data_IF_481143119032
#
_entry.id   IF_481143119032
#
_cell.length_a   1.000
_cell.length_b   1.000
_cell.length_c   1.000
_cell.angle_alpha   90.00
_cell.angle_beta   90.00
_cell.angle_gamma   90.00
#
_symmetry.space_group_name_H-M   'P 1'
#
loop_
_entity.id
_entity.type
_entity.pdbx_description
1 polymer ?
#
# COMPACT_ATOMS: atom_id res chain seq x y z
N UNK A 1 -1.02 -21.22 -3.19
CA UNK A 1 0.37 -19.74 -2.88
C UNK A 1 0.02 -19.02 -4.24
N UNK A 2 0.79 -17.67 -3.76
CA UNK A 2 0.73 -16.47 -5.17
C UNK A 2 1.73 -16.82 -5.62
N UNK A 3 2.22 -16.95 -6.91
CA UNK A 3 3.65 -16.59 -7.46
C UNK A 3 3.95 -14.85 -7.83
N UNK A 4 4.60 -15.08 -7.27
CA UNK A 4 5.13 -13.35 -8.07
C UNK A 4 5.60 -13.14 -8.79
N UNK A 5 5.70 -12.22 -9.42
CA UNK A 5 6.54 -11.86 -10.63
C UNK A 5 7.86 -10.38 -10.26
N UNK A 6 8.10 -9.69 -10.93
CA UNK A 6 9.07 -8.60 -10.84
C UNK A 6 8.49 -7.26 -10.52
N UNK A 7 6.77 -7.41 -11.14
CA UNK A 7 6.02 -6.45 -11.05
C UNK A 7 5.40 -6.31 -10.14
N UNK A 8 4.72 -7.50 -9.43
CA UNK A 8 4.38 -7.80 -8.10
C UNK A 8 5.10 -6.74 -7.33
N UNK A 9 6.79 -7.14 -7.52
CA UNK A 9 7.37 -6.91 -6.47
C UNK A 9 7.73 -5.23 -6.26
N UNK A 10 7.55 -4.46 -7.61
CA UNK A 10 7.67 -3.48 -8.02
C UNK A 10 6.50 -2.28 -7.09
N UNK A 11 4.78 -3.48 -6.99
CA UNK A 11 3.94 -2.63 -6.92
C UNK A 11 4.07 -2.27 -5.27
N UNK A 12 4.66 -3.88 -4.90
CA UNK A 12 4.94 -3.80 -3.24
C UNK A 12 5.65 -2.42 -2.20
N UNK A 13 6.89 -2.78 -3.48
CA UNK A 13 8.23 -1.96 -3.07
C UNK A 13 7.35 -0.22 -3.39
N UNK A 14 6.75 0.16 -4.28
CA UNK A 14 6.18 1.35 -4.53
C UNK A 14 4.96 1.96 -3.21
N UNK A 15 3.92 0.52 -3.02
CA UNK A 15 2.94 0.72 -1.97
C UNK A 15 4.13 0.85 -0.36
N UNK A 16 4.87 0.33 -0.29
CA UNK A 16 5.74 0.30 0.72
C UNK A 16 6.48 1.97 1.49
N UNK A 17 6.62 2.89 0.05
CA UNK A 17 7.13 3.74 0.61
C UNK A 17 5.97 4.66 0.32
N UNK A 18 5.24 5.08 -0.07
CA UNK A 18 3.52 5.85 -0.43
C UNK A 18 2.29 4.74 -0.44
N UNK A 19 1.91 4.32 0.62
CA UNK A 19 0.52 3.69 0.75
C UNK A 19 -0.77 4.24 0.45
N UNK A 20 -0.40 6.05 0.01
CA UNK A 20 -1.56 7.09 -0.16
C UNK A 20 -1.70 7.02 -1.45
N UNK A 21 -0.46 6.55 -2.13
CA UNK A 21 -0.30 6.32 -3.83
C UNK A 21 -1.65 6.17 -4.68
N UNK A 22 -2.10 7.14 -5.62
CA UNK A 22 -2.91 6.66 -6.52
C UNK A 22 -3.12 5.16 -7.58
N UNK A 23 -3.92 5.08 -7.69
CA UNK A 23 -3.76 3.28 -8.63
C UNK A 23 -3.50 4.34 -10.16
N UNK A 24 -3.66 5.26 -10.75
CA UNK A 24 -2.91 5.80 -11.79
C UNK A 24 -1.55 6.01 -11.09
N UNK A 25 -1.34 6.74 -10.19
CA UNK A 25 -0.03 6.63 -9.93
C UNK A 25 0.99 5.45 -9.74
N UNK A 26 0.69 4.50 -9.26
CA UNK A 26 1.28 3.29 -9.41
C UNK A 26 1.15 2.77 -10.67
N UNK A 27 0.03 2.65 -11.36
CA UNK A 27 0.57 2.03 -12.29
C UNK A 27 1.53 2.58 -13.27
N UNK A 28 1.66 4.05 -13.38
CA UNK A 28 2.82 5.05 -14.14
C UNK A 28 4.08 4.56 -13.57
N UNK A 29 4.21 4.80 -12.05
CA UNK A 29 5.63 4.15 -11.49
C UNK A 29 5.54 2.73 -11.69
N UNK A 30 5.17 1.65 -11.85
CA UNK A 30 5.44 0.42 -12.56
C UNK A 30 5.52 0.10 -13.66
N UNK A 31 5.12 1.28 -14.65
CA UNK A 31 5.04 0.81 -16.03
C UNK A 31 4.05 -0.15 -16.33
N UNK A 32 3.09 0.25 -16.21
CA UNK A 32 1.84 -0.81 -16.46
C UNK A 32 0.86 0.38 -17.05
N UNK A 33 -0.66 0.09 -17.59
CA UNK A 33 -1.60 0.93 -17.76
C UNK A 33 -2.48 0.10 -16.42
N UNK A 34 -3.30 1.02 -16.55
CA UNK A 34 -4.14 1.14 -14.92
C UNK A 34 -4.65 -0.69 -14.75
N UNK A 35 -5.36 -0.83 -15.94
CA UNK A 35 -6.46 -2.11 -15.30
C UNK A 35 -5.36 -3.22 -14.77
N UNK A 36 -4.53 -3.36 -16.15
CA UNK A 36 -3.71 -4.49 -15.25
C UNK A 36 -2.84 -4.35 -14.02
N UNK A 37 -2.49 -3.16 -13.84
CA UNK A 37 -1.99 -2.73 -12.99
C UNK A 37 -2.67 -2.93 -11.75
N UNK A 38 -4.17 -2.47 -11.37
CA UNK A 38 -5.41 -2.87 -10.54
C UNK A 38 -5.84 -4.18 -10.42
N UNK A 39 -5.36 -5.01 -11.09
CA UNK A 39 -5.94 -6.71 -11.18
C UNK A 39 -4.69 -7.15 -10.47
N UNK A 40 -3.42 -6.51 -10.73
CA UNK A 40 -2.59 -7.48 -9.73
C UNK A 40 -2.73 -6.72 -8.23
N UNK A 41 -2.58 -5.21 -8.16
CA UNK A 41 -2.97 -5.06 -6.66
C UNK A 41 -4.41 -5.76 -5.96
N UNK A 42 -5.37 -5.91 -6.96
CA UNK A 42 -6.42 -6.96 -6.22
C UNK A 42 -5.78 -8.19 -5.65
N UNK A 43 -5.05 -8.80 -6.66
CA UNK A 43 -4.84 -10.59 -6.44
C UNK A 43 -3.56 -10.35 -5.45
N UNK A 44 -3.05 -9.14 -4.97
CA UNK A 44 -1.73 -8.95 -3.77
C UNK A 44 -2.87 -8.91 -2.41
N UNK A 45 -4.13 -7.72 -2.89
CA UNK A 45 -4.69 -7.86 -1.32
C UNK A 45 -5.66 -8.95 -0.95
N UNK A 46 -6.00 -9.40 -1.87
CA UNK A 46 -6.95 -10.87 -1.69
C UNK A 46 -6.16 -11.82 -1.03
N UNK A 47 -4.44 -11.85 -1.50
CA UNK A 47 -4.10 -13.02 -0.64
C UNK A 47 -3.43 -12.25 0.27
N UNK A 48 -3.63 -11.71 1.11
CA UNK A 48 -3.29 -11.51 2.33
C UNK A 48 -1.75 -10.32 2.62
N UNK A 49 -1.25 -10.49 1.17
CA UNK A 49 0.57 -10.20 1.18
C UNK A 49 0.62 -8.51 1.51
N UNK A 50 -0.57 -8.20 1.27
CA UNK A 50 -0.75 -6.91 1.28
C UNK A 50 -1.83 -6.72 2.52
N UNK A 51 -1.34 -6.56 3.87
CA UNK A 51 -2.30 -6.84 5.03
C UNK A 51 -3.37 -5.46 5.24
N UNK A 52 -2.78 -4.28 4.64
CA UNK A 52 -4.13 -3.33 4.83
C UNK A 52 -3.07 -1.93 4.49
N UNK A 53 -3.60 -1.18 4.34
CA UNK A 53 -3.18 0.47 4.51
C UNK A 53 -3.24 1.60 5.50
N UNK A 54 -2.42 2.22 6.43
CA UNK A 54 -2.35 3.05 7.43
C UNK A 54 -1.59 3.91 7.47
N UNK A 55 -1.99 4.96 7.90
CA UNK A 55 -0.77 5.80 8.22
C UNK A 55 -0.03 5.85 9.50
N UNK A 56 1.50 6.66 8.94
CA UNK A 56 1.98 6.49 10.21
C UNK A 56 1.61 7.46 11.05
N UNK A 57 1.63 8.18 12.41
CA UNK A 57 1.26 9.16 12.54
C UNK A 57 2.41 9.25 14.37
N UNK A 58 2.69 10.36 13.78
CA UNK A 58 4.09 10.71 14.49
C UNK A 58 3.33 11.40 16.08
N UNK A 59 3.42 10.51 16.80
CA UNK A 59 3.05 10.98 17.96
C UNK A 59 3.26 11.97 19.21
N UNK A 60 4.75 12.07 18.90
CA UNK A 60 5.20 13.24 19.19
C UNK A 60 5.22 14.73 18.74
N UNK A 61 4.42 15.00 17.84
CA UNK A 61 3.56 16.24 17.44
C UNK A 61 1.61 16.35 17.82
N UNK A 62 1.63 15.44 18.27
CA UNK A 62 0.23 15.56 18.80
C UNK A 62 0.28 16.51 20.60
N UNK A 63 -0.13 16.98 20.40
CA UNK A 63 -0.21 18.12 22.12
C UNK A 63 -1.65 17.30 22.52
N UNK A 64 -1.24 17.16 23.74
CA UNK A 64 -2.16 16.77 24.78
C UNK A 64 -2.11 15.53 24.65
N UNK A 65 -3.17 14.68 25.26
CA UNK A 65 -3.16 13.28 25.33
C UNK A 65 -3.71 12.53 24.11
N UNK A 66 -2.67 11.42 24.14
CA UNK A 66 -2.91 10.44 22.70
C UNK A 66 -3.83 9.30 22.80
N UNK A 67 -4.17 9.03 23.70
CA UNK A 67 -4.91 7.83 24.24
C UNK A 67 -5.94 7.02 23.09
N UNK A 68 -6.32 8.04 22.42
CA UNK A 68 -7.46 7.82 21.44
C UNK A 68 -7.19 7.40 19.82
N UNK A 69 -5.63 7.17 20.03
CA UNK A 69 -4.62 6.33 19.24
C UNK A 69 -4.47 4.38 18.91
N UNK A 70 -4.48 4.76 20.73
CA UNK A 70 -3.93 3.46 21.40
C UNK A 70 -4.65 2.05 20.92
N UNK A 71 -6.41 2.25 20.32
CA UNK A 71 -7.10 1.40 20.56
C UNK A 71 -6.97 1.05 18.94
N UNK A 72 -6.47 -0.21 18.63
CA UNK A 72 -6.74 -0.58 16.68
C UNK A 72 -7.32 -2.06 16.86
#
# INVERSE_FOLDING_TARGET
MLKLDRIDFRILRALSVDGRMTKAALAEKVGLSPSPCWERLRRLEASGLIAGYRAEINLRKLPGAVTVFVTI
#
